data_IF_357548744201
#
_entry.id   IF_357548744201
#
_cell.length_a   1.000
_cell.length_b   1.000
_cell.length_c   1.000
_cell.angle_alpha   90.00
_cell.angle_beta   90.00
_cell.angle_gamma   90.00
#
_symmetry.space_group_name_H-M   'P 1'
#
loop_
_entity.id
_entity.type
_entity.pdbx_description
1 polymer ?
#
# COMPACT_ATOMS: atom_id res chain seq x y z
N UNK A 1 0.61 -11.52 1.75
CA UNK A 1 0.85 -10.18 1.15
C UNK A 1 1.06 -8.83 1.50
N UNK A 2 2.05 -8.15 1.65
CA UNK A 2 2.05 -6.58 2.65
C UNK A 2 0.80 -5.91 1.96
N UNK A 3 0.18 -5.97 1.04
CA UNK A 3 -1.10 -5.71 0.13
C UNK A 3 -2.22 -5.56 1.60
N UNK A 4 -2.44 -7.08 2.12
CA UNK A 4 -3.77 -7.55 2.80
C UNK A 4 -3.31 -6.69 3.89
N UNK A 5 -1.82 -7.00 4.69
CA UNK A 5 -1.79 -6.23 5.49
C UNK A 5 -1.74 -4.92 5.64
N UNK A 6 -2.08 -4.21 4.84
CA UNK A 6 -1.93 -2.61 5.25
C UNK A 6 -3.63 -2.59 4.99
N UNK A 7 -3.99 -3.16 4.35
CA UNK A 7 -5.93 -2.99 4.26
C UNK A 7 -6.30 -3.71 5.09
N UNK A 8 -5.87 -4.72 5.78
CA UNK A 8 -6.29 -5.24 7.33
C UNK A 8 -6.14 -4.22 8.07
N UNK A 9 -5.03 -3.24 8.44
CA UNK A 9 -4.83 -2.93 9.71
C UNK A 9 -5.73 -1.76 9.76
N UNK A 10 -6.34 -1.13 11.12
CA UNK A 10 -7.63 -0.32 11.64
C UNK A 10 -7.09 0.74 11.74
N UNK A 11 -5.66 1.14 11.84
CA UNK A 11 -5.24 2.79 11.55
C UNK A 11 -4.34 2.42 10.18
N UNK A 12 -4.01 3.65 10.36
CA UNK A 12 -2.49 3.84 9.80
C UNK A 12 -0.80 3.49 9.87
N UNK A 13 -0.74 2.42 9.94
CA UNK A 13 0.76 1.74 10.35
C UNK A 13 2.01 2.84 10.06
N UNK A 14 2.71 2.41 10.98
CA UNK A 14 4.14 3.21 10.62
C UNK A 14 4.74 1.78 10.01
N UNK A 15 6.00 2.18 9.32
CA UNK A 15 6.46 0.91 8.72
C UNK A 15 7.37 0.11 9.71
N UNK A 16 7.63 0.39 10.35
CA UNK A 16 8.11 -0.64 11.48
C UNK A 16 6.54 -1.56 12.11
N UNK A 17 5.78 -0.66 12.30
CA UNK A 17 4.67 -1.44 13.05
C UNK A 17 4.03 -2.56 12.01
N UNK A 18 3.83 -2.44 10.53
CA UNK A 18 3.26 -2.83 9.47
C UNK A 18 5.04 -4.02 9.16
N UNK A 19 6.02 -4.26 9.06
CA UNK A 19 6.77 -5.03 9.22
C UNK A 19 6.90 -5.81 10.23
N UNK A 20 6.73 -5.85 11.60
CA UNK A 20 6.54 -6.51 12.61
C UNK A 20 5.14 -6.98 12.70
N UNK A 21 4.07 -6.43 12.20
CA UNK A 21 2.80 -7.58 11.80
C UNK A 21 2.55 -8.63 10.73
N UNK A 22 3.44 -8.69 10.10
CA UNK A 22 4.02 -9.53 8.69
C UNK A 22 3.52 -11.09 9.33
N UNK A 23 3.18 -11.99 8.70
CA UNK A 23 3.07 -13.29 9.58
C UNK A 23 4.36 -13.82 8.53
N UNK A 24 4.67 -13.63 7.58
CA UNK A 24 6.47 -13.81 7.61
C UNK A 24 7.43 -12.93 7.20
N UNK A 25 8.35 -12.94 8.33
CA UNK A 25 9.56 -11.83 8.71
C UNK A 25 10.01 -11.98 7.16
N UNK A 26 10.35 -10.55 6.13
CA UNK A 26 10.75 -10.35 5.07
C UNK A 26 12.07 -9.59 5.83
N UNK A 27 12.98 -9.72 5.13
CA UNK A 27 14.09 -8.50 5.22
C UNK A 27 13.53 -6.96 4.56
N UNK A 28 14.40 -6.29 5.86
CA UNK A 28 13.80 -5.01 5.45
C UNK A 28 13.65 -4.32 3.96
N UNK A 29 14.95 -4.28 3.73
CA UNK A 29 15.20 -4.10 2.03
C UNK A 29 14.25 -4.33 1.40
N UNK A 30 13.77 -5.77 1.33
CA UNK A 30 12.86 -5.90 0.37
C UNK A 30 11.31 -5.80 0.36
N UNK A 31 11.45 -5.69 1.86
CA UNK A 31 9.89 -4.88 2.42
C UNK A 31 9.71 -3.38 2.04
N UNK A 32 10.97 -2.79 2.13
CA UNK A 32 11.19 -0.97 1.43
C UNK A 32 11.18 -0.87 0.12
N UNK A 33 11.38 -1.80 -0.60
CA UNK A 33 11.51 -2.18 -1.50
C UNK A 33 9.66 -2.46 -2.65
N UNK A 34 9.11 -3.18 -1.58
CA UNK A 34 7.73 -3.39 -1.76
C UNK A 34 6.61 -1.99 -1.65
N UNK A 35 6.89 -1.56 -0.36
CA UNK A 35 6.70 -0.39 0.07
C UNK A 35 6.69 0.98 -1.15
N UNK A 36 8.21 1.34 -1.77
CA UNK A 36 8.47 1.83 -3.41
C UNK A 36 7.95 1.69 -4.00
N UNK A 37 7.52 0.08 -4.25
CA UNK A 37 6.45 -0.06 -5.50
C UNK A 37 5.24 0.01 -5.37
N UNK A 38 4.57 0.11 -4.29
CA UNK A 38 3.16 0.39 -3.71
C UNK A 38 3.25 2.23 -4.03
N UNK A 39 3.99 3.09 -3.81
CA UNK A 39 3.35 3.97 -3.73
C UNK A 39 4.22 4.62 -4.89
N UNK A 40 4.81 4.07 -5.99
CA UNK A 40 5.05 4.48 -7.30
C UNK A 40 3.27 4.10 -8.01
N UNK A 41 2.89 3.33 -7.24
CA UNK A 41 1.89 2.53 -7.99
C UNK A 41 0.05 3.56 -7.81
N UNK A 42 0.91 4.67 -6.47
CA UNK A 42 -0.14 5.31 -6.57
C UNK A 42 -1.79 4.04 -5.22
N UNK A 43 -0.81 3.20 -4.94
CA UNK A 43 -1.88 2.20 -4.07
C UNK A 43 -1.41 2.70 -2.41
N UNK A 44 -0.24 3.47 -1.99
CA UNK A 44 -0.34 3.39 -0.92
C UNK A 44 0.05 5.29 -1.32
N UNK A 45 0.11 5.51 0.11
CA UNK A 45 0.94 7.38 0.20
C UNK A 45 1.40 6.83 1.70
N UNK A 46 2.87 7.67 1.57
CA UNK A 46 3.51 7.82 3.14
C UNK A 46 3.26 9.23 3.08
N UNK A 47 2.80 8.98 4.44
CA UNK A 47 2.48 10.33 4.89
C UNK A 47 3.09 10.61 6.75
N UNK A 48 4.61 11.41 6.79
CA UNK A 48 5.24 11.36 8.43
C UNK A 48 5.16 10.28 9.44
N UNK A 49 5.79 9.14 8.20
CA UNK A 49 5.91 7.85 8.26
C UNK A 49 4.31 7.00 8.60
N UNK A 50 3.42 7.29 8.57
CA UNK A 50 1.74 5.96 8.67
C UNK A 50 2.18 5.98 6.94
N UNK A 51 1.57 5.09 6.66
CA UNK A 51 1.00 4.02 5.49
C UNK A 51 0.04 3.97 5.80
N UNK A 52 -0.87 4.84 4.80
CA UNK A 52 -2.23 5.28 4.18
C UNK A 52 -2.82 4.38 2.96
N UNK A 53 -3.65 3.94 2.75
CA UNK A 53 -4.04 2.84 1.58
C UNK A 53 -5.13 3.69 1.15
N UNK A 54 -4.88 4.05 -0.04
CA UNK A 54 -4.98 4.82 -1.04
C UNK A 54 -5.98 4.34 -2.46
N UNK A 55 -5.41 2.99 -2.61
CA UNK A 55 -6.31 2.59 -3.63
C UNK A 55 -7.78 2.22 -3.59
N UNK A 56 -8.53 1.97 -4.61
CA UNK A 56 -9.85 1.82 -4.10
C UNK A 56 -10.06 0.53 -4.12
N UNK A 57 -11.23 -0.02 -3.11
CA UNK A 57 -11.54 -1.26 -3.05
C UNK A 57 -12.29 -1.50 -3.40
N UNK A 58 -13.24 -0.65 -4.42
CA UNK A 58 -14.77 -0.73 -5.12
C UNK A 58 -14.66 -1.26 -6.42
N UNK A 59 -14.53 -1.96 -6.91
CA UNK A 59 -14.32 -3.04 -8.19
C UNK A 59 -15.01 -1.76 -9.28
N UNK A 60 -16.30 -1.01 -9.20
CA UNK A 60 -16.65 0.28 -10.08
C UNK A 60 -15.69 1.22 -10.26
N UNK A 61 -15.13 1.71 -8.89
CA UNK A 61 -13.74 2.49 -9.17
C UNK A 61 -12.49 1.97 -9.52
N UNK A 62 -12.31 0.73 -9.42
CA UNK A 62 -11.25 0.15 -10.29
C UNK A 62 -11.49 -0.06 -11.79
N UNK A 63 -12.87 -0.11 -12.25
CA UNK A 63 -12.87 -0.60 -13.56
C UNK A 63 -12.93 1.31 -14.19
N UNK A 64 -13.47 2.22 -13.29
CA UNK A 64 -12.86 3.45 -13.68
C UNK A 64 -11.75 4.56 -14.21
N UNK A 65 -10.53 3.81 -13.11
CA UNK A 65 -9.56 3.90 -13.19
C UNK A 65 -8.96 2.89 -14.23
N UNK A 66 -9.05 2.22 -14.83
CA UNK A 66 -8.65 0.97 -15.75
C UNK A 66 -8.87 1.87 -17.43
N UNK A 67 -10.44 2.39 -17.64
CA UNK A 67 -10.58 3.04 -18.55
C UNK A 67 -10.60 4.46 -18.72
N UNK A 68 -10.12 4.84 -17.24
CA UNK A 68 -9.37 6.36 -17.42
C UNK A 68 -8.46 6.56 -18.77
N UNK A 69 -8.24 8.17 -19.04
CA UNK A 69 -7.17 8.52 -19.61
C UNK A 69 -6.75 8.74 -19.04
N UNK A 70 -5.06 8.52 -19.21
CA UNK A 70 -4.07 9.29 -18.38
C UNK A 70 -3.79 10.76 -18.78
N UNK A 71 -3.88 11.50 -17.91
CA UNK A 71 -3.09 13.16 -17.90
C UNK A 71 -1.60 12.86 -18.09
N UNK A 72 -1.48 13.28 -19.00
CA UNK A 72 0.06 13.63 -19.12
C UNK A 72 0.23 15.20 -18.86
#
# INVERSE_FOLDING_TARGET
MVEREIQRARSYPTKKELWQSLPRKLQYQTFNRILDYLESSNKIVLDKGEIVWTFPSNPKLRKLLENSVRLR
#
